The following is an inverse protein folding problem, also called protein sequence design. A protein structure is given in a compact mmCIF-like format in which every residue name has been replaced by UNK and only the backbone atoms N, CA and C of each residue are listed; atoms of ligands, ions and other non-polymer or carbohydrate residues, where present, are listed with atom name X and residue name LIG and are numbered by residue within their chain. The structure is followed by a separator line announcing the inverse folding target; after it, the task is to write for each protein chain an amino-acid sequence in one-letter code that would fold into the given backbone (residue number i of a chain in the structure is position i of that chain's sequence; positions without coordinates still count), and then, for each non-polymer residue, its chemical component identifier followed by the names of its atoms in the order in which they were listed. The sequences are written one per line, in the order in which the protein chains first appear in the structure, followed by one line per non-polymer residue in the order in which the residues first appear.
data_IF_359591887268
#
_entry.id   IF_359591887268
#
_cell.length_a   1.000
_cell.length_b   1.000
_cell.length_c   1.000
_cell.angle_alpha   90.00
_cell.angle_beta   90.00
_cell.angle_gamma   90.00
#
_symmetry.space_group_name_H-M   'P 1'
#
loop_
_entity.id
_entity.type
_entity.pdbx_description
1 polymer ?
#
# COMPACT_ATOMS: atom_id res chain seq x y z
N UNK A 1 -0.33 4.99 3.34
CA UNK A 1 -0.91 4.50 4.80
C UNK A 1 -2.44 4.68 4.86
N UNK A 2 -3.19 4.06 5.35
CA UNK A 2 -4.73 3.16 5.21
C UNK A 2 -5.18 3.10 6.86
N UNK A 3 -6.00 3.08 6.68
CA UNK A 3 -6.66 2.06 7.80
C UNK A 3 -8.14 2.78 7.78
N UNK A 4 -9.16 1.52 8.60
CA UNK A 4 -10.71 1.82 9.06
C UNK A 4 -11.05 2.63 9.26
N UNK A 5 -12.11 3.21 8.97
CA UNK A 5 -13.12 4.25 9.97
C UNK A 5 -13.11 3.82 11.38
N UNK A 6 -13.32 2.18 11.74
CA UNK A 6 -13.77 1.77 12.63
C UNK A 6 -12.41 1.75 14.17
N UNK A 7 -11.13 1.83 13.23
CA UNK A 7 -9.78 1.98 13.98
C UNK A 7 -9.15 3.55 14.30
N UNK A 8 -9.78 3.91 13.29
CA UNK A 8 -9.72 5.70 13.73
C UNK A 8 -10.47 6.06 15.05
N UNK A 9 -11.59 5.27 15.13
CA UNK A 9 -12.51 6.18 16.08
C UNK A 9 -11.93 5.31 17.29
N UNK A 10 -11.08 4.21 17.60
CA UNK A 10 -10.84 3.65 18.30
C UNK A 10 -9.70 4.38 19.57
N UNK A 11 -8.64 4.24 18.32
CA UNK A 11 -7.10 4.92 18.58
C UNK A 11 -6.53 6.09 18.14
N UNK A 12 -7.89 6.87 17.10
CA UNK A 12 -7.14 8.11 17.12
C UNK A 12 -6.67 8.26 15.83
N UNK A 13 -6.29 9.27 15.53
CA UNK A 13 -5.13 9.27 13.49
C UNK A 13 -3.99 9.83 13.68
N UNK A 14 -3.59 9.23 13.50
CA UNK A 14 -1.70 9.82 13.18
C UNK A 14 -1.60 11.15 12.72
N UNK A 15 -0.89 12.18 13.19
CA UNK A 15 -0.95 13.21 12.77
C UNK A 15 0.29 13.58 12.05
N UNK A 16 1.29 12.61 12.30
CA UNK A 16 2.99 12.89 11.95
C UNK A 16 3.24 11.28 11.60
N UNK A 17 4.68 10.97 10.79
CA UNK A 17 5.04 9.65 10.58
C UNK A 17 5.61 9.27 12.04
N UNK A 18 5.82 9.49 12.98
CA UNK A 18 6.72 8.94 14.09
C UNK A 18 5.46 8.42 15.48
N UNK A 19 3.92 9.16 15.41
CA UNK A 19 3.28 8.82 16.04
C UNK A 19 2.76 7.10 15.18
N UNK A 20 3.00 6.70 14.34
CA UNK A 20 2.96 5.22 13.91
C UNK A 20 3.22 4.07 14.71
N UNK A 21 4.55 4.74 15.51
CA UNK A 21 5.07 4.02 16.32
C UNK A 21 3.98 3.76 18.02
N UNK A 22 2.76 4.65 17.96
CA UNK A 22 1.92 4.27 18.71
C UNK A 22 0.91 3.27 18.50
N UNK A 23 0.97 3.08 17.23
CA UNK A 23 -0.46 2.41 16.73
C UNK A 23 0.55 0.88 16.43
N UNK A 24 -0.78 0.00 16.46
CA UNK A 24 -0.59 -1.13 15.62
C UNK A 24 -0.68 -1.38 14.41
N UNK A 25 0.80 -1.35 13.85
CA UNK A 25 0.79 -1.34 12.15
C UNK A 25 0.63 -2.52 11.91
N UNK A 26 -0.09 -3.15 10.88
CA UNK A 26 -0.07 -4.40 9.90
C UNK A 26 0.78 -4.34 9.00
N UNK A 27 1.76 -5.57 9.57
CA UNK A 27 2.96 -5.17 7.92
C UNK A 27 3.17 -6.80 7.21
N UNK A 28 3.49 -6.23 5.79
CA UNK A 28 3.61 -7.34 4.57
C UNK A 28 5.28 -7.79 4.75
N UNK A 29 5.37 -9.04 4.88
CA UNK A 29 6.96 -9.98 4.27
C UNK A 29 6.83 -10.38 3.59
N UNK A 30 8.05 -9.80 2.76
CA UNK A 30 8.56 -10.70 1.26
C UNK A 30 9.51 -11.45 1.73
N UNK A 31 9.31 -13.08 1.57
CA UNK A 31 10.46 -13.66 1.93
C UNK A 31 10.52 -13.97 3.58
N UNK A 32 11.75 -13.39 3.82
CA UNK A 32 12.67 -14.06 5.08
C UNK A 32 12.37 -12.16 5.94
N UNK A 33 11.92 -11.14 4.99
CA UNK A 33 12.34 -10.01 5.23
C UNK A 33 10.92 -8.78 5.81
N UNK A 34 10.45 -8.58 7.16
CA UNK A 34 9.40 -8.43 6.91
C UNK A 34 9.51 -6.57 6.68
N UNK A 35 8.27 -5.92 6.01
CA UNK A 35 8.12 -4.95 5.77
C UNK A 35 7.81 -3.63 6.69
N UNK A 36 8.73 -3.23 7.69
CA UNK A 36 8.18 -2.47 9.17
C UNK A 36 8.87 -1.46 8.97
N UNK A 37 9.74 -0.84 8.20
CA UNK A 37 10.73 0.22 7.59
C UNK A 37 9.66 1.21 6.95
N UNK A 38 8.67 1.53 7.15
CA UNK A 38 8.45 2.59 6.18
C UNK A 38 9.03 3.66 6.01
N UNK A 39 9.08 4.15 4.81
CA UNK A 39 9.46 5.08 4.37
C UNK A 39 8.48 6.60 4.09
N UNK A 40 8.87 7.73 4.62
CA UNK A 40 8.20 8.99 4.63
C UNK A 40 8.80 9.83 4.38
N UNK A 41 9.22 10.42 2.60
CA UNK A 41 10.32 11.55 1.89
C UNK A 41 11.68 10.79 2.30
N UNK A 42 12.25 11.30 2.83
CA UNK A 42 13.86 10.82 3.63
C UNK A 42 13.79 10.08 4.95
N UNK A 43 12.84 10.22 5.74
CA UNK A 43 12.73 9.61 6.73
C UNK A 43 12.01 7.62 6.72
N UNK A 44 12.75 7.30 7.63
CA UNK A 44 12.48 5.59 7.64
C UNK A 44 11.96 5.68 9.36
N UNK A 45 10.80 4.73 9.57
CA UNK A 45 9.84 4.53 10.57
C UNK A 45 9.93 3.31 10.61
N UNK A 46 10.38 2.93 11.98
CA UNK A 46 9.98 2.01 12.19
C UNK A 46 8.74 1.98 13.22
N UNK A 47 7.72 0.47 12.55
CA UNK A 47 6.53 0.39 12.81
C UNK A 47 6.75 -1.25 13.52
N UNK A 48 5.12 -0.91 14.50
CA UNK A 48 5.51 -2.63 15.30
C UNK A 48 3.91 -2.68 15.11
N UNK A 49 3.58 -4.26 15.19
CA UNK A 49 2.16 -4.66 15.26
C UNK A 49 2.08 -6.03 15.20
N UNK A 50 1.16 -6.89 15.95
CA UNK A 50 0.97 -7.84 16.20
C UNK A 50 0.50 -8.88 15.24
N UNK A 51 0.46 -8.24 13.89
CA UNK A 51 0.16 -9.19 12.52
C UNK A 51 0.99 -8.69 11.89
N UNK A 52 1.78 -10.31 10.70
CA UNK A 52 2.11 -9.61 9.62
C UNK A 52 1.88 -11.18 8.71
N UNK A 53 1.99 -10.72 7.43
CA UNK A 53 1.51 -11.85 6.73
C UNK A 53 1.93 -11.60 5.06
N UNK A 54 2.58 -12.68 4.39
CA UNK A 54 3.04 -12.36 2.83
C UNK A 54 2.22 -12.60 1.80
N UNK A 55 0.89 -12.34 2.52
CA UNK A 55 -0.22 -12.29 1.62
C UNK A 55 -0.97 -11.14 1.83
N UNK A 56 -0.69 -10.09 0.72
CA UNK A 56 -0.95 -8.85 0.77
C UNK A 56 -2.62 -8.68 0.62
N UNK A 57 -3.09 -9.31 0.27
CA UNK A 57 -4.79 -9.70 0.61
C UNK A 57 -5.15 -9.96 1.99
N UNK A 58 -4.44 -10.80 2.70
CA UNK A 58 -4.62 -10.67 4.33
C UNK A 58 -4.25 -9.71 4.76
N UNK A 59 -3.40 -8.99 4.62
CA UNK A 59 -3.21 -7.98 5.19
C UNK A 59 -4.22 -6.58 5.30
N UNK A 60 -4.02 -6.17 3.71
CA UNK A 60 -5.78 -5.57 3.40
C UNK A 60 -7.11 -5.92 3.94
N UNK A 61 -7.61 -7.52 4.09
CA UNK A 61 -8.76 -7.45 4.72
C UNK A 61 -8.18 -7.30 6.33
N UNK A 62 -7.61 -7.69 7.11
CA UNK A 62 -7.33 -7.01 8.35
C UNK A 62 -7.10 -5.37 8.83
N UNK A 63 -6.80 -4.65 7.70
CA UNK A 63 -7.03 -3.10 7.47
C UNK A 63 -8.43 -2.19 7.49
N UNK A 64 -9.49 -3.40 6.44
CA UNK A 64 -10.71 -3.50 6.36
C UNK A 64 -11.39 -4.00 7.82
N UNK A 65 -11.02 -4.94 8.32
CA UNK A 65 -11.86 -5.80 9.69
C UNK A 65 -10.94 -4.21 10.95
N UNK A 66 -10.71 -2.75 10.56
CA UNK A 66 -10.09 -1.96 11.65
C UNK A 66 -9.16 -2.76 12.87
N UNK A 67 -8.28 -3.96 12.35
CA UNK A 67 -7.46 -4.63 12.90
C UNK A 67 -6.39 -3.35 13.12
N UNK A 68 -5.87 -2.54 12.36
CA UNK A 68 -4.46 -1.63 12.68
C UNK A 68 -4.56 -0.57 11.37
N UNK A 69 -3.11 0.25 11.10
CA UNK A 69 -3.23 0.90 9.90
C UNK A 69 -2.24 0.02 9.02
N UNK A 70 -2.24 -0.55 7.52
CA UNK A 70 -1.52 -0.65 6.76
C UNK A 70 -0.84 0.14 5.88
N UNK A 71 0.59 -0.45 5.13
CA UNK A 71 0.92 0.52 4.34
C UNK A 71 0.81 -0.44 2.91
N UNK A 72 0.31 0.53 1.90
CA UNK A 72 -0.30 -0.76 0.60
C UNK A 72 -0.16 0.51 -0.64
N UNK A 73 0.01 -0.38 -1.71
CA UNK A 73 -0.28 0.25 -2.76
C UNK A 73 -1.43 0.56 -2.93
N UNK A 74 -1.39 2.10 -3.21
CA UNK A 74 -2.70 2.74 -3.71
C UNK A 74 -3.76 2.43 -4.75
N UNK A 75 -3.04 1.01 -5.78
CA UNK A 75 -4.11 0.37 -7.10
C UNK A 75 -4.95 -0.46 -6.22
N UNK A 76 -4.23 -1.60 -4.55
CA UNK A 76 -4.83 -2.53 -4.53
C UNK A 76 -5.82 -2.05 -3.33
N UNK A 77 -5.61 -0.91 -2.98
CA UNK A 77 -6.67 -0.30 -1.76
C UNK A 77 -7.77 1.21 -2.02
N UNK A 78 -7.47 1.24 -3.24
CA UNK A 78 -8.23 2.26 -4.04
C UNK A 78 -9.89 2.30 -4.34
N UNK A 79 -10.47 1.40 -4.61
CA UNK A 79 -11.71 0.92 -4.57
C UNK A 79 -12.60 0.71 -2.86
N UNK A 80 -11.15 0.49 -2.35
CA UNK A 80 -11.97 0.99 -0.39
C UNK A 80 -11.88 2.34 -0.22
N UNK A 81 -11.06 2.99 -0.53
CA UNK A 81 -10.63 4.41 -0.15
C UNK A 81 -12.54 5.38 -0.76
N UNK A 82 -12.38 4.91 -2.74
CA UNK A 82 -13.24 5.03 -2.89
C UNK A 82 -15.02 5.05 -1.98
N UNK A 83 -14.96 4.13 -1.43
CA UNK A 83 -16.28 3.38 -0.92
C UNK A 83 -16.07 4.20 0.44
N UNK A 84 -14.82 4.72 0.96
CA UNK A 84 -15.06 5.02 2.51
C UNK A 84 -14.85 3.68 3.12
N UNK A 85 -14.36 2.38 2.83
CA UNK A 85 -14.11 1.96 3.43
C UNK A 85 -12.94 1.59 4.57
N UNK A 86 -11.74 2.21 4.13
CA UNK A 86 -10.23 2.73 4.43
C UNK A 86 -10.59 4.25 3.92
N UNK A 87 -9.15 4.74 5.07
CA UNK A 87 -9.15 6.38 4.90
C UNK A 87 -7.81 6.28 4.63
N UNK A 88 -7.35 7.65 4.20
CA UNK A 88 -5.72 7.60 3.74
C UNK A 88 -5.32 8.77 5.00
N UNK A 89 -4.37 7.89 5.49
CA UNK A 89 -3.66 8.89 6.37
C UNK A 89 -2.33 8.90 6.07
N UNK A 90 -1.78 10.36 6.34
CA UNK A 90 -0.48 11.07 6.40
C UNK A 90 -0.71 11.27 4.88
N UNK A 91 -1.65 11.65 4.50
CA UNK A 91 -1.33 12.05 3.10
C UNK A 91 -0.58 12.98 2.53
N UNK A 92 -0.31 14.06 3.24
CA UNK A 92 0.34 15.29 3.01
C UNK A 92 1.93 14.62 3.09
N UNK A 93 1.95 13.37 3.40
CA UNK A 93 3.81 13.18 3.67
C UNK A 93 3.59 12.21 2.33
N UNK A 94 4.79 12.25 1.45
CA UNK A 94 5.49 11.41 0.67
C UNK A 94 5.55 10.12 0.87
N UNK A 95 5.26 9.24 0.43
CA UNK A 95 5.86 7.73 0.70
C UNK A 95 6.78 7.21 -0.74
N UNK A 96 7.27 6.06 -0.34
CA UNK A 96 8.30 5.36 -0.81
C UNK A 96 6.97 5.42 -2.68
N UNK A 97 7.94 5.23 -4.03
CA UNK A 97 6.65 5.22 -5.34
C UNK A 97 6.96 3.40 -5.12
N UNK A 98 6.09 2.75 -5.49
CA UNK A 98 5.75 1.55 -5.94
C UNK A 98 5.39 1.09 -7.34
N UNK A 99 6.52 1.40 -8.25
CA UNK A 99 6.21 0.75 -9.62
C UNK A 99 5.81 -0.22 -10.11
N UNK A 100 5.11 0.21 -11.29
CA UNK A 100 4.42 -1.39 -11.54
C UNK A 100 5.46 -1.55 -12.64
N UNK A 101 5.59 -2.66 -12.92
CA UNK A 101 6.93 -3.24 -14.09
C UNK A 101 6.23 -4.33 -15.09
N UNK A 102 6.44 -4.14 -16.46
CA UNK A 102 5.96 -5.62 -17.67
C UNK A 102 7.62 -6.27 -17.52
N UNK A 103 7.72 -7.14 -16.99
CA UNK A 103 8.81 -7.42 -17.35
C UNK A 103 8.84 -8.30 -18.45
N UNK A 104 9.96 -8.82 -19.59
CA UNK A 104 9.98 -9.21 -20.79
C UNK A 104 11.35 -10.16 -21.03
N UNK A 105 11.56 -11.30 -21.02
CA UNK A 105 13.15 -12.46 -21.08
C UNK A 105 13.80 -11.99 -21.68
N UNK A 106 13.54 -10.80 -23.01
CA UNK A 106 14.68 -10.24 -23.66
C UNK A 106 13.88 -9.30 -24.62
N UNK A 107 14.64 -8.69 -25.65
CA UNK A 107 13.67 -7.96 -26.42
C UNK A 107 12.97 -8.56 -27.87
N UNK A 108 13.36 -9.65 -28.36
CA UNK A 108 12.58 -9.91 -29.06
C UNK A 108 11.03 -10.57 -28.52
N UNK A 109 10.79 -10.63 -27.22
CA UNK A 109 9.74 -10.96 -26.57
C UNK A 109 8.53 -10.22 -26.86
N UNK A 110 9.08 -8.87 -27.07
CA UNK A 110 8.25 -7.67 -27.25
C UNK A 110 7.39 -7.69 -28.91
N UNK A 111 6.43 -8.99 -28.56
CA UNK A 111 5.52 -8.74 -30.13
C UNK A 111 4.74 -7.64 -30.27
N UNK A 112 3.95 -7.43 -31.11
CA UNK A 112 3.16 -6.83 -31.36
C UNK A 112 1.65 -6.51 -30.23
N UNK A 113 1.44 -8.14 -30.17
CA UNK A 113 0.97 -8.32 -28.75
C UNK A 113 0.95 -7.63 -27.59
N UNK A 114 2.11 -8.39 -27.12
CA UNK A 114 2.57 -7.42 -26.00
C UNK A 114 2.86 -6.31 -25.74
N UNK A 115 3.35 -5.41 -27.01
CA UNK A 115 3.23 -3.86 -27.07
C UNK A 115 1.41 -3.61 -26.91
N UNK A 116 0.68 -3.66 -27.84
CA UNK A 116 -0.43 -3.13 -27.15
C UNK A 116 -0.97 -3.64 -26.04
N UNK A 117 -0.71 -4.73 -25.07
CA UNK A 117 -1.12 -4.92 -23.72
C UNK A 117 -0.41 -3.88 -23.15
N UNK A 118 0.99 -3.37 -23.22
CA UNK A 118 1.59 -2.85 -22.49
C UNK A 118 0.94 -0.84 -22.58
N UNK A 119 0.55 -1.11 -23.82
CA UNK A 119 -0.09 0.44 -23.94
C UNK A 119 -1.44 0.50 -23.79
N UNK A 120 -2.06 -0.85 -23.78
CA UNK A 120 -3.73 -0.57 -23.12
C UNK A 120 -3.44 -0.81 -21.70
N UNK A 121 -2.75 -1.61 -20.82
CA UNK A 121 -2.30 -1.17 -19.40
C UNK A 121 -2.19 0.11 -19.16
N UNK A 122 -1.04 0.79 -19.67
CA UNK A 122 -1.15 1.80 -19.43
C UNK A 122 -1.39 3.29 -19.24
N UNK A 123 -2.60 3.19 -20.65
CA UNK A 123 -3.62 3.80 -20.21
C UNK A 123 -4.50 3.64 -19.41
N UNK A 124 -5.29 2.02 -18.60
CA UNK A 124 -6.15 1.79 -17.66
C UNK A 124 -5.25 2.60 -16.18
N UNK A 125 -3.97 2.05 -16.20
CA UNK A 125 -3.46 2.93 -15.27
C UNK A 125 -3.19 4.37 -14.85
N UNK A 126 -3.38 4.90 -15.81
CA UNK A 126 -3.52 6.15 -15.69
C UNK A 126 -4.59 6.60 -14.97
N UNK A 127 -6.20 5.86 -15.57
CA UNK A 127 -7.43 5.98 -15.06
C UNK A 127 -7.16 5.90 -13.39
N UNK A 128 -6.63 5.05 -13.20
CA UNK A 128 -6.94 4.40 -11.43
C UNK A 128 -5.66 5.63 -10.48
N UNK A 129 -4.41 5.92 -10.84
CA UNK A 129 -3.84 6.87 -10.47
C UNK A 129 -4.11 7.94 -9.96
N UNK A 130 -4.80 8.84 -11.57
CA UNK A 130 -5.43 10.30 -11.19
C UNK A 130 -6.23 9.95 -10.28
#
# INVERSE_FOLDING_TARGET
VCAAPSYIARHGEPATPDELRQHNCLCFNLGERVHNQWQFGSERISVQGNRVSDDAECVRRWALAGEGIAYKSRLDVQADLDAGRLVALLASFSTEPAPLYLVCPHRLSLTPAVVALKDFLIERLQEVVE
#
